data_IF_960729403266
#
_entry.id   IF_960729403266
#
_cell.length_a   1.000
_cell.length_b   1.000
_cell.length_c   1.000
_cell.angle_alpha   90.00
_cell.angle_beta   90.00
_cell.angle_gamma   90.00
#
_symmetry.space_group_name_H-M   'P 1'
#
loop_
_entity.id
_entity.type
_entity.pdbx_description
1 polymer ?
#
# COMPACT_ATOMS: atom_id res chain seq x y z
N UNK A 1 -14.63 -11.59 -16.59
CA UNK A 1 -14.36 -12.58 -16.10
C UNK A 1 -14.91 -11.85 -14.05
N UNK A 2 -16.16 -12.47 -14.30
CA UNK A 2 -17.17 -12.28 -12.96
C UNK A 2 -16.47 -12.73 -11.70
N UNK A 3 -15.64 -13.61 -11.42
CA UNK A 3 -14.93 -14.29 -10.90
C UNK A 3 -13.63 -14.04 -10.05
N UNK A 4 -12.94 -12.79 -11.13
CA UNK A 4 -11.73 -12.79 -10.71
C UNK A 4 -12.07 -11.20 -9.49
N UNK A 5 -11.23 -11.13 -8.63
CA UNK A 5 -10.92 -10.31 -7.24
C UNK A 5 -10.27 -9.28 -8.21
N UNK A 6 -10.97 -7.84 -7.94
CA UNK A 6 -10.30 -6.69 -8.56
C UNK A 6 -9.44 -5.62 -7.44
N UNK A 7 -8.43 -5.58 -7.61
CA UNK A 7 -7.72 -4.72 -6.59
C UNK A 7 -6.60 -3.25 -7.56
N UNK A 8 -7.23 -2.32 -6.94
CA UNK A 8 -6.70 -1.51 -7.45
C UNK A 8 -6.25 -0.40 -6.83
N UNK A 9 -4.91 0.01 -7.20
CA UNK A 9 -3.78 0.86 -7.08
C UNK A 9 -4.09 2.04 -7.20
N UNK A 10 -4.74 3.21 -6.87
CA UNK A 10 -4.86 4.60 -7.24
C UNK A 10 -3.66 5.41 -7.49
N UNK A 11 -2.82 5.34 -8.27
CA UNK A 11 -1.89 5.63 -8.59
C UNK A 11 -2.10 7.31 -9.19
N UNK A 12 -2.30 8.44 -8.20
CA UNK A 12 -2.24 9.49 -8.55
C UNK A 12 -1.83 10.84 -7.87
N UNK A 13 -0.78 10.24 -6.72
CA UNK A 13 0.08 11.40 -5.82
C UNK A 13 1.00 10.66 -4.62
N UNK A 14 1.73 11.75 -4.30
CA UNK A 14 2.63 11.17 -2.96
C UNK A 14 2.87 12.33 -2.37
N UNK A 15 3.44 12.21 -1.16
CA UNK A 15 3.88 13.10 -0.07
C UNK A 15 2.83 14.85 -0.37
N UNK A 16 1.92 14.46 0.00
CA UNK A 16 0.51 15.41 -0.13
C UNK A 16 0.39 16.43 -1.34
N UNK A 17 1.14 15.67 -2.55
CA UNK A 17 0.68 16.45 -3.68
C UNK A 17 0.41 15.03 -5.24
N UNK A 18 -0.83 16.06 -6.02
CA UNK A 18 -0.89 14.84 -6.68
C UNK A 18 -0.09 15.22 -7.64
N UNK A 19 0.02 14.07 -8.80
CA UNK A 19 1.18 13.95 -9.39
C UNK A 19 0.14 15.21 -10.83
N UNK A 20 1.70 15.89 -11.19
CA UNK A 20 1.20 16.78 -12.47
C UNK A 20 0.62 16.47 -13.87
N UNK A 21 0.15 15.39 -14.26
CA UNK A 21 -0.47 14.18 -15.12
C UNK A 21 -1.79 14.59 -14.60
N UNK A 22 -2.36 14.56 -12.81
CA UNK A 22 -3.39 13.78 -12.41
C UNK A 22 -4.28 15.06 -12.54
N UNK A 23 -5.93 14.83 -13.50
CA UNK A 23 -6.85 15.98 -13.35
C UNK A 23 -7.96 15.78 -12.75
N UNK A 24 -8.88 16.86 -12.38
CA UNK A 24 -9.46 16.14 -11.45
C UNK A 24 -10.80 15.14 -12.18
N UNK A 25 -10.76 15.58 -13.32
CA UNK A 25 -11.71 13.98 -13.83
C UNK A 25 -10.61 13.12 -13.96
N UNK A 26 -9.27 12.87 -13.99
CA UNK A 26 -9.18 11.74 -13.86
C UNK A 26 -9.08 11.27 -12.09
N UNK A 27 -9.16 12.03 -11.46
CA UNK A 27 -9.61 12.02 -10.13
C UNK A 27 -10.97 11.09 -10.15
N UNK A 28 -11.82 11.89 -10.32
CA UNK A 28 -13.44 11.02 -10.78
C UNK A 28 -13.42 9.95 -11.37
N UNK A 29 -12.72 9.79 -12.60
CA UNK A 29 -12.68 8.64 -12.76
C UNK A 29 -12.05 7.41 -12.15
N UNK A 30 -10.94 7.68 -11.48
CA UNK A 30 -10.36 6.69 -10.36
C UNK A 30 -11.22 6.43 -9.61
N UNK A 31 -11.85 7.28 -9.03
CA UNK A 31 -12.85 6.99 -7.85
C UNK A 31 -14.11 6.63 -8.34
N UNK A 32 -14.92 6.39 -9.68
CA UNK A 32 -15.15 5.51 -10.31
C UNK A 32 -14.70 3.99 -10.74
N UNK A 33 -13.30 3.88 -10.87
CA UNK A 33 -12.48 2.97 -10.94
C UNK A 33 -12.70 1.86 -9.49
N UNK A 34 -12.26 2.20 -8.36
CA UNK A 34 -12.18 2.12 -6.99
C UNK A 34 -13.51 1.78 -6.64
N UNK A 35 -14.95 1.92 -6.73
CA UNK A 35 -16.20 1.44 -6.67
C UNK A 35 -16.13 -0.09 -7.11
N UNK A 36 -15.56 -0.25 -7.93
CA UNK A 36 -15.82 -1.44 -9.15
C UNK A 36 -14.83 -2.45 -8.71
N UNK A 37 -13.82 -1.97 -7.46
CA UNK A 37 -12.94 -2.76 -6.63
C UNK A 37 -13.37 -3.78 -6.12
N UNK A 38 -12.72 -4.26 -5.59
CA UNK A 38 -13.17 -5.32 -4.00
C UNK A 38 -11.82 -5.14 -3.10
N UNK A 39 -10.85 -4.32 -3.35
CA UNK A 39 -10.45 -3.84 -2.39
C UNK A 39 -9.25 -2.62 -3.02
N UNK A 40 -8.92 -1.32 -2.81
CA UNK A 40 -8.00 -0.30 -2.81
C UNK A 40 -6.84 -0.50 -2.41
N UNK A 41 -5.96 -0.32 -2.98
CA UNK A 41 -4.31 0.49 -2.04
C UNK A 41 -3.82 1.58 -1.95
N UNK A 42 -4.80 2.81 -1.49
CA UNK A 42 -4.26 4.13 -1.73
C UNK A 42 -3.09 4.31 -0.58
N UNK A 43 -2.06 5.32 -0.97
CA UNK A 43 -1.54 5.97 -0.26
C UNK A 43 -2.22 7.54 0.58
N UNK A 44 -1.49 7.91 2.02
CA UNK A 44 -2.43 8.66 2.10
C UNK A 44 -2.78 10.00 1.34
N UNK A 45 -2.19 10.48 0.56
CA UNK A 45 -2.61 11.47 -0.20
C UNK A 45 -3.48 11.27 -1.61
N UNK A 46 -3.44 9.58 -1.93
CA UNK A 46 -4.07 9.40 -2.45
C UNK A 46 -5.87 9.20 -2.04
N UNK A 47 -5.69 8.71 -0.58
CA UNK A 47 -6.70 8.47 0.27
C UNK A 47 -8.08 9.89 0.44
N UNK A 48 -6.80 10.71 0.50
CA UNK A 48 -7.92 12.51 0.59
C UNK A 48 -8.22 12.64 -0.51
N UNK A 49 -7.51 12.22 -1.70
CA UNK A 49 -8.06 13.05 -3.32
C UNK A 49 -9.34 11.80 -3.87
N UNK A 50 -9.04 10.69 -3.31
CA UNK A 50 -10.66 9.69 -3.35
C UNK A 50 -11.36 9.99 -2.48
N UNK A 51 -11.46 10.88 -1.34
CA UNK A 51 -12.25 11.72 -0.40
C UNK A 51 -12.74 12.66 -0.60
N UNK A 52 -11.97 13.80 -1.48
CA UNK A 52 -12.45 15.09 -1.95
C UNK A 52 -11.82 15.52 -0.57
N UNK A 53 -10.75 15.36 -0.39
CA UNK A 53 -10.17 16.35 0.87
C UNK A 53 -8.94 16.84 1.02
N UNK A 54 -8.26 17.91 1.07
CA UNK A 54 -6.47 18.04 1.38
C UNK A 54 -6.07 16.74 2.29
N UNK A 55 -4.74 16.40 1.56
CA UNK A 55 -3.93 15.62 2.18
C UNK A 55 -3.42 15.83 3.57
N UNK A 56 -3.69 15.38 4.75
CA UNK A 56 -3.21 15.43 5.72
C UNK A 56 -1.56 14.96 5.53
N UNK A 57 -0.88 16.25 6.06
CA UNK A 57 0.45 16.44 5.86
C UNK A 57 1.07 15.95 7.55
N UNK A 58 0.10 16.06 8.29
CA UNK A 58 0.67 15.69 9.69
C UNK A 58 1.02 13.94 9.96
N UNK A 59 1.64 13.68 10.88
CA UNK A 59 1.81 11.98 11.55
C UNK A 59 0.47 11.86 11.60
N UNK A 60 0.19 10.50 11.55
CA UNK A 60 -1.22 9.69 12.28
C UNK A 60 -0.22 9.03 13.31
N UNK A 61 -2.03 9.02 14.16
CA UNK A 61 -1.87 7.52 15.44
C UNK A 61 -2.95 6.95 14.79
N UNK A 62 -2.71 5.62 15.65
CA UNK A 62 -3.62 4.29 14.90
C UNK A 62 -5.11 4.73 14.68
N UNK A 63 -5.60 6.00 15.89
CA UNK A 63 -6.83 6.14 15.51
C UNK A 63 -7.43 6.90 14.19
N UNK A 64 -6.53 7.62 13.83
CA UNK A 64 -6.40 8.35 12.43
C UNK A 64 -6.39 8.16 11.36
N UNK A 65 -5.60 7.18 11.16
CA UNK A 65 -4.88 5.89 10.35
C UNK A 65 -6.12 4.98 9.90
N UNK A 66 -6.46 4.29 11.48
CA UNK A 66 -7.59 3.19 11.39
C UNK A 66 -9.07 4.30 10.89
N UNK A 67 -9.52 5.39 11.02
CA UNK A 67 -10.37 6.27 10.63
C UNK A 67 -10.64 6.52 8.85
N UNK A 68 -8.85 7.01 8.52
CA UNK A 68 -8.86 7.47 7.28
C UNK A 68 -9.21 5.85 6.35
N UNK A 69 -8.67 4.59 6.76
CA UNK A 69 -8.98 3.46 6.26
C UNK A 69 -10.59 3.33 6.09
N UNK A 70 -11.00 3.53 7.40
CA UNK A 70 -12.82 3.08 7.61
C UNK A 70 -13.53 4.06 6.57
N UNK A 71 -13.01 5.45 6.56
CA UNK A 71 -14.02 6.11 5.18
C UNK A 71 -13.96 5.59 4.22
N UNK A 72 -12.65 4.87 3.56
CA UNK A 72 -12.70 4.37 2.32
C UNK A 72 -13.40 3.43 1.91
N UNK A 73 -14.25 2.89 2.78
CA UNK A 73 -15.51 1.67 2.56
C UNK A 73 -16.47 1.82 2.18
N UNK A 74 -17.06 4.00 2.02
CA UNK A 74 -17.62 4.45 0.90
C UNK A 74 -17.16 4.18 -0.18
N UNK A 75 -16.22 3.65 -0.86
CA UNK A 75 -15.84 3.40 -2.20
C UNK A 75 -15.49 1.90 -2.48
N UNK A 76 -15.09 1.45 -1.43
CA UNK A 76 -14.74 -0.47 -1.77
C UNK A 76 -15.27 -0.87 -0.65
N UNK A 77 -15.64 -2.20 -0.55
CA UNK A 77 -15.57 -3.31 0.67
C UNK A 77 -14.31 -3.10 1.20
N UNK A 78 -13.20 -3.33 0.96
CA UNK A 78 -11.92 -3.57 1.42
C UNK A 78 -11.33 -2.52 1.06
N UNK A 79 -10.38 -1.38 1.93
CA UNK A 79 -9.31 -0.58 1.99
C UNK A 79 -7.94 -1.14 2.69
N UNK A 80 -7.17 -0.99 2.15
CA UNK A 80 -5.49 -0.49 2.65
C UNK A 80 -5.09 0.66 2.62
N UNK A 81 -4.53 1.49 3.36
CA UNK A 81 -3.76 2.94 3.05
C UNK A 81 -2.58 2.70 3.57
N UNK A 82 -1.93 3.16 2.79
CA UNK A 82 -0.26 2.77 2.74
C UNK A 82 0.58 4.20 3.09
N UNK A 83 1.65 3.71 2.99
CA UNK A 83 2.91 4.79 3.76
C UNK A 83 2.50 5.74 4.75
N UNK A 84 1.34 5.38 5.72
CA UNK A 84 0.80 6.03 6.82
C UNK A 84 2.47 6.42 7.60
N UNK A 85 3.18 8.25 8.13
CA UNK A 85 3.55 7.97 8.96
C UNK A 85 2.95 8.17 10.40
N UNK A 86 3.63 7.06 11.02
CA UNK A 86 3.12 6.68 12.58
C UNK A 86 4.58 6.94 13.77
N UNK A 87 4.31 8.43 13.73
CA UNK A 87 5.90 8.64 14.94
C UNK A 87 7.22 8.13 14.46
N UNK A 88 7.64 7.49 15.07
CA UNK A 88 9.26 6.71 14.11
C UNK A 88 8.42 5.47 13.27
N UNK A 89 7.54 5.32 12.97
CA UNK A 89 7.10 3.79 12.46
C UNK A 89 6.63 4.80 11.05
N UNK A 90 6.94 3.93 10.12
CA UNK A 90 6.08 3.54 8.95
C UNK A 90 5.05 2.72 8.70
N UNK A 91 3.96 2.81 8.58
CA UNK A 91 2.89 1.53 8.86
C UNK A 91 1.57 1.47 7.57
N UNK A 92 0.39 1.06 7.96
CA UNK A 92 -0.46 0.96 6.54
C UNK A 92 -1.61 0.48 7.81
N UNK A 93 -3.12 0.85 7.54
CA UNK A 93 -4.11 0.55 8.21
C UNK A 93 -5.12 -0.14 7.08
N UNK A 94 -5.60 -0.80 7.37
CA UNK A 94 -6.29 -1.53 6.60
C UNK A 94 -8.33 -1.85 7.34
N UNK A 95 -9.04 -1.92 6.66
CA UNK A 95 -10.38 -1.69 7.23
C UNK A 95 -11.30 -2.74 5.96
N UNK A 96 -12.34 -3.01 6.17
CA UNK A 96 -13.28 -4.25 5.42
C UNK A 96 -13.91 -5.61 6.56
N UNK A 97 -13.43 -6.69 5.74
CA UNK A 97 -14.08 -7.93 6.83
C UNK A 97 -13.01 -7.87 8.50
N UNK A 98 -12.09 -7.05 8.62
CA UNK A 98 -11.14 -6.96 9.75
C UNK A 98 -10.45 -5.62 9.13
N UNK A 99 -10.39 -4.69 11.02
CA UNK A 99 -9.76 -3.71 10.83
C UNK A 99 -8.08 -3.92 11.83
N UNK A 100 -7.28 -3.31 10.99
CA UNK A 100 -5.83 -3.80 11.80
C UNK A 100 -5.14 -2.10 11.53
N UNK A 101 -3.87 -1.85 12.35
CA UNK A 101 -2.79 -1.01 12.00
C UNK A 101 -1.71 -1.52 12.17
N UNK A 102 -0.54 -1.70 10.79
CA UNK A 102 0.52 -2.14 10.80
C UNK A 102 1.45 -1.20 10.85
N UNK A 103 2.93 -1.49 11.39
CA UNK A 103 4.09 -0.13 11.78
C UNK A 103 4.92 -1.13 11.74
N UNK A 104 6.00 -0.48 10.97
CA UNK A 104 7.66 -1.21 10.82
C UNK A 104 8.35 -0.12 11.27
N UNK A 105 9.78 -0.17 11.69
CA UNK A 105 10.43 1.09 12.07
C UNK A 105 10.66 1.62 10.30
N UNK A 106 10.75 2.74 10.85
CA UNK A 106 11.08 3.99 9.62
C UNK A 106 12.70 4.37 9.32
N UNK A 107 12.86 3.59 8.17
CA UNK A 107 14.08 3.65 7.60
C UNK A 107 14.56 5.04 6.87
N UNK A 108 15.06 5.63 7.20
CA UNK A 108 15.22 6.76 6.68
C UNK A 108 16.05 6.89 4.86
N UNK A 109 15.50 6.28 3.93
CA UNK A 109 15.86 6.14 3.01
C UNK A 109 14.65 5.57 1.82
N UNK A 110 14.21 6.46 0.94
CA UNK A 110 13.06 6.79 -0.06
C UNK A 110 13.86 6.25 -1.15
N UNK A 111 13.03 5.15 -1.99
CA UNK A 111 13.45 4.42 -3.64
C UNK A 111 11.74 4.52 -3.84
N UNK A 112 11.90 4.86 -5.10
CA UNK A 112 10.54 4.60 -6.09
C UNK A 112 10.01 2.91 -6.23
N UNK A 113 8.93 2.46 -6.22
CA UNK A 113 8.37 1.60 -6.75
C UNK A 113 8.23 0.77 -5.61
N UNK A 114 8.45 1.25 -4.46
CA UNK A 114 8.28 0.42 -3.07
C UNK A 114 6.45 0.65 -2.81
N UNK A 115 5.81 1.16 -3.05
CA UNK A 115 4.72 0.67 -3.25
C UNK A 115 3.76 -0.16 -3.91
N UNK A 116 4.40 -0.11 -5.23
CA UNK A 116 4.34 -1.26 -6.23
C UNK A 116 4.60 -2.27 -5.70
N UNK A 117 5.82 -2.53 -5.47
CA UNK A 117 6.17 -4.04 -4.53
C UNK A 117 5.48 -4.45 -3.18
N UNK A 118 5.12 -3.54 -2.14
CA UNK A 118 4.35 -3.96 -1.40
C UNK A 118 2.95 -4.34 -2.27
N UNK A 119 2.02 -3.64 -2.77
CA UNK A 119 0.63 -4.41 -3.43
C UNK A 119 1.26 -5.86 -4.32
N UNK A 120 2.06 -5.62 -4.84
CA UNK A 120 2.89 -7.39 -5.64
C UNK A 120 2.81 -8.43 -4.52
N UNK A 121 3.42 -7.90 -3.05
CA UNK A 121 3.56 -9.07 -2.04
C UNK A 121 2.23 -9.10 -1.67
N UNK A 122 1.12 -7.78 -1.48
CA UNK A 122 0.21 -8.52 -0.41
C UNK A 122 -0.96 -9.09 -1.24
N UNK A 123 -1.22 -8.95 -3.18
CA UNK A 123 -1.68 -10.09 -3.86
C UNK A 123 -1.67 -11.11 -3.85
N UNK A 124 -0.08 -11.07 -4.37
CA UNK A 124 0.65 -12.29 -3.89
C UNK A 124 0.29 -13.46 -2.34
N UNK A 125 0.52 -12.78 -1.33
CA UNK A 125 0.06 -13.32 -0.16
C UNK A 125 -1.72 -13.79 0.28
N UNK A 126 -2.52 -12.42 -0.53
CA UNK A 126 -4.04 -12.89 -0.60
C UNK A 126 -4.01 -14.73 -1.34
N UNK A 127 -3.54 -14.44 -2.62
CA UNK A 127 -4.00 -15.35 -3.36
C UNK A 127 -3.57 -17.06 -2.93
N UNK A 128 -2.39 -16.83 -2.12
CA UNK A 128 -2.01 -18.17 -1.07
C UNK A 128 -2.76 -18.49 0.04
N UNK A 129 -4.17 -17.41 -0.02
CA UNK A 129 -5.31 -17.78 1.30
C UNK A 129 -4.68 -16.82 2.60
N UNK A 130 -3.93 -16.43 2.76
CA UNK A 130 -3.81 -15.28 3.91
C UNK A 130 -5.17 -14.18 4.28
N UNK A 131 -5.17 -13.84 5.34
CA UNK A 131 -6.12 -13.29 5.38
C UNK A 131 -5.25 -12.01 5.35
N UNK A 132 -6.28 -10.89 4.89
CA UNK A 132 -5.87 -8.89 4.54
C UNK A 132 -4.83 -8.62 5.71
N UNK A 133 -4.92 -8.60 6.88
CA UNK A 133 -4.14 -7.95 7.62
C UNK A 133 -2.41 -8.93 7.50
N UNK A 134 -2.84 -10.16 7.86
CA UNK A 134 -1.63 -11.02 7.30
C UNK A 134 -0.55 -10.82 6.01
N UNK A 135 -1.66 -10.65 4.90
CA UNK A 135 -1.02 -10.46 3.88
C UNK A 135 -0.66 -8.68 3.93
N UNK A 136 -0.97 -8.07 4.68
CA UNK A 136 -0.61 -6.48 4.55
C UNK A 136 0.52 -6.70 5.56
N UNK A 137 0.82 -7.19 6.83
CA UNK A 137 1.70 -7.23 7.40
C UNK A 137 3.12 -8.20 6.21
N UNK A 138 2.82 -8.95 5.97
CA UNK A 138 4.18 -9.74 5.07
C UNK A 138 4.90 -9.09 3.34
N UNK A 139 3.57 -7.93 2.97
CA UNK A 139 3.79 -6.87 2.42
C UNK A 139 4.75 -5.38 2.83
N UNK A 140 4.81 -5.26 4.18
CA UNK A 140 5.15 -4.53 4.89
C UNK A 140 6.67 -4.75 5.51
N UNK A 141 6.67 -6.17 5.97
CA UNK A 141 8.03 -7.04 6.05
C UNK A 141 8.96 -6.34 5.27
N UNK A 142 8.19 -7.80 3.99
CA UNK A 142 9.26 -7.81 2.58
C UNK A 142 9.61 -6.52 2.20
N UNK A 143 9.12 -4.96 2.18
CA UNK A 143 9.29 -4.23 1.99
C UNK A 143 10.86 -3.14 2.88
N UNK A 144 9.78 -3.41 4.15
CA UNK A 144 11.06 -2.90 4.90
C UNK A 144 12.73 -3.99 4.86
N UNK A 145 12.72 -4.92 4.66
CA UNK A 145 13.70 -5.77 4.26
C UNK A 145 14.44 -5.60 3.31
N UNK A 146 13.65 -5.55 2.29
CA UNK A 146 14.05 -4.76 0.41
C UNK A 146 15.64 -3.29 1.05
N UNK A 147 14.29 -3.10 1.64
CA UNK A 147 15.18 -1.02 1.81
C UNK A 147 16.59 -1.56 2.69
N UNK A 148 16.32 -2.31 3.61
CA UNK A 148 18.02 -2.52 4.77
C UNK A 148 18.57 -3.34 3.63
N UNK A 149 18.22 -4.30 2.89
CA UNK A 149 19.40 -4.74 2.12
C UNK A 149 19.97 -4.51 1.21
N UNK A 150 19.02 -3.18 0.62
CA UNK A 150 19.52 -2.59 -0.37
C UNK A 150 20.97 -1.77 -0.53
N UNK A 151 22.03 -1.84 -1.25
CA UNK A 151 23.54 -1.68 -0.86
C UNK A 151 23.35 0.01 -0.49
N UNK A 152 24.18 0.83 0.23
CA UNK A 152 24.08 1.93 0.35
C UNK A 152 24.81 3.10 -0.96
N UNK A 153 25.52 2.29 -1.47
CA UNK A 153 26.04 2.76 -3.01
C UNK A 153 25.19 2.51 -4.28
N UNK A 154 24.27 1.48 -3.70
CA UNK A 154 23.34 1.35 -5.37
C UNK A 154 22.89 2.61 -5.65
N UNK A 155 22.48 2.90 -7.21
CA UNK A 155 21.72 4.01 -8.02
C UNK A 155 20.21 3.54 -7.14
N UNK A 156 19.86 4.67 -6.48
CA UNK A 156 18.13 4.57 -6.19
C UNK A 156 17.45 4.77 -6.88
N UNK A 157 17.61 5.25 -8.55
CA UNK A 157 16.79 5.51 -9.48
C UNK A 157 16.07 3.62 -10.16
N UNK A 158 16.71 2.38 -9.48
CA UNK A 158 16.43 1.34 -9.79
C UNK A 158 15.84 0.66 -9.10
N UNK A 159 15.32 1.19 -7.93
CA UNK A 159 14.69 1.11 -7.21
C UNK A 159 14.99 0.50 -5.55
N UNK A 160 14.59 -0.48 -5.07
CA UNK A 160 15.10 -1.13 -3.82
C UNK A 160 15.67 -3.04 -4.15
N UNK A 161 16.68 -3.45 -3.85
CA UNK A 161 17.61 -4.52 -4.24
C UNK A 161 16.51 -5.68 -3.40
N UNK A 162 15.24 -6.11 -4.24
CA UNK A 162 14.39 -7.19 -3.62
C UNK A 162 14.37 -8.43 -4.26
N UNK A 163 15.47 -8.43 -5.36
CA UNK A 163 15.61 -9.98 -5.79
C UNK A 163 15.72 -11.10 -4.73
N UNK A 164 16.89 -10.95 -4.01
CA UNK A 164 17.58 -11.78 -2.86
C UNK A 164 16.44 -12.30 -2.06
N UNK A 165 15.23 -11.42 -2.29
CA UNK A 165 14.42 -11.84 -0.99
C UNK A 165 13.18 -12.91 -1.40
N UNK A 166 12.56 -13.02 -3.11
CA UNK A 166 12.32 -13.78 -3.76
C UNK A 166 11.70 -14.79 -3.18
N UNK A 167 13.04 -15.58 -2.93
CA UNK A 167 12.98 -17.36 -2.40
C UNK A 167 12.03 -17.09 -0.77
N UNK A 168 11.85 -15.88 -0.40
CA UNK A 168 11.18 -15.85 0.74
C UNK A 168 9.66 -15.88 0.85
N UNK A 169 8.91 -15.46 -0.66
CA UNK A 169 7.49 -15.16 -0.87
C UNK A 169 7.40 -16.40 -1.22
N UNK A 170 7.96 -17.79 -1.40
CA UNK A 170 7.63 -18.91 -2.22
C UNK A 170 7.54 -19.93 -0.89
N UNK A 171 6.49 -20.68 -0.58
CA UNK A 171 6.68 -21.27 0.44
C UNK A 171 6.70 -22.93 -0.03
N UNK A 172 6.92 -23.04 -1.00
CA UNK A 172 7.28 -24.55 -2.07
C UNK A 172 9.01 -24.57 -1.91
N UNK A 173 8.82 -25.42 -1.22
CA UNK A 173 10.23 -26.68 -1.28
C UNK A 173 9.96 -27.48 -2.77
N UNK A 174 10.63 -26.67 -3.99
CA UNK A 174 11.03 -27.64 -5.29
C UNK A 174 11.34 -29.37 -4.99
N UNK A 175 10.41 -30.00 -4.34
CA UNK A 175 10.90 -31.36 -4.03
C UNK A 175 11.55 -31.81 -5.76
N UNK A 176 12.57 -31.64 -6.49
CA UNK A 176 12.84 -32.32 -7.57
C UNK A 176 12.66 -34.18 -7.71
#
# INVERSE_FOLDING_TARGET
WPAARKVVDPVMGDNGKAYSTVTPALTDRMRGLCRRADLILPNATEAALLLEREPQTDAFDDASAQALADELLTLAPSAVVTGLALGKYIGCAGSGRERFVIKKLHISRSFPGTGDLYGAVLIGSLIQGNALSAAADNAAEFVSLAIQQTPADQDTRYGVWFEPLLPRLCPVSWSD
#
